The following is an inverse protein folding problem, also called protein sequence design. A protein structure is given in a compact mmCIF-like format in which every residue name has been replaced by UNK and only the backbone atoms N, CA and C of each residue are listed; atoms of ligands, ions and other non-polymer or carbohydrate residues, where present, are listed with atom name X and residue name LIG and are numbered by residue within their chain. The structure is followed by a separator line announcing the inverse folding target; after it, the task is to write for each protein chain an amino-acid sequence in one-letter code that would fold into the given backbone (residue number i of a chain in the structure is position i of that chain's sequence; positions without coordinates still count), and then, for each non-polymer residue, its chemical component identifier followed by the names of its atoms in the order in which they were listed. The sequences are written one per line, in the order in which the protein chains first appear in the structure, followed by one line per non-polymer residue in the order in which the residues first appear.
data_IF_790093151739
#
_entry.id   IF_790093151739
#
_cell.length_a   1.000
_cell.length_b   1.000
_cell.length_c   1.000
_cell.angle_alpha   90.00
_cell.angle_beta   90.00
_cell.angle_gamma   90.00
#
_symmetry.space_group_name_H-M   'P 1'
#
loop_
_entity.id
_entity.type
_entity.pdbx_description
1 polymer ?
#
# COMPACT_ATOMS: atom_id res chain seq x y z
N UNK A 1 6.39 -42.75 28.01
CA UNK A 1 5.51 -41.79 28.94
C UNK A 1 5.59 -41.09 27.85
N UNK A 2 4.16 -40.00 27.58
CA UNK A 2 4.09 -39.36 26.25
C UNK A 2 4.63 -37.76 27.01
N UNK A 3 5.42 -37.08 26.18
CA UNK A 3 5.97 -35.98 26.51
C UNK A 3 4.89 -34.90 25.86
N UNK A 4 4.57 -34.16 27.02
CA UNK A 4 3.98 -33.14 25.98
C UNK A 4 4.34 -31.59 25.98
N UNK A 5 4.64 -31.44 24.68
CA UNK A 5 5.12 -30.38 23.92
C UNK A 5 4.70 -29.37 24.25
N UNK A 6 5.45 -28.06 24.63
CA UNK A 6 5.15 -26.87 24.99
C UNK A 6 4.81 -26.13 23.62
N UNK A 7 3.48 -26.24 23.05
CA UNK A 7 3.44 -25.33 22.02
C UNK A 7 3.27 -23.78 22.55
N UNK A 8 4.24 -23.16 22.39
CA UNK A 8 4.51 -21.81 23.04
C UNK A 8 4.11 -21.31 21.57
N UNK A 9 3.26 -20.22 21.26
CA UNK A 9 2.33 -19.46 21.31
C UNK A 9 2.80 -17.96 20.75
N UNK A 10 3.64 -17.52 19.94
CA UNK A 10 4.72 -15.99 20.28
C UNK A 10 3.19 -15.14 20.33
N UNK A 11 3.02 -14.45 21.48
CA UNK A 11 2.37 -13.25 21.21
C UNK A 11 3.35 -11.82 22.00
N UNK A 12 2.66 -11.12 21.27
CA UNK A 12 4.07 -9.90 21.63
C UNK A 12 2.49 -9.04 21.87
N UNK A 13 2.61 -8.82 23.55
CA UNK A 13 1.04 -8.30 24.19
C UNK A 13 -0.45 -9.18 23.29
N UNK A 14 -1.16 -7.98 22.71
CA UNK A 14 -1.97 -8.12 21.97
C UNK A 14 -2.22 -8.82 21.04
N UNK A 15 -1.19 -8.03 20.03
CA UNK A 15 -0.96 -8.63 18.80
C UNK A 15 -0.14 -10.47 18.57
N UNK A 16 -1.16 -10.87 18.26
CA UNK A 16 -1.01 -12.79 17.21
C UNK A 16 -0.72 -12.75 16.52
N UNK A 17 0.24 -13.17 16.00
CA UNK A 17 0.48 -13.42 14.18
C UNK A 17 -1.11 -13.72 13.80
N UNK A 18 -1.17 -14.41 14.11
CA UNK A 18 -2.87 -15.63 13.99
C UNK A 18 -4.08 -13.96 13.60
N UNK A 19 -4.19 -13.05 14.81
CA UNK A 19 -5.12 -12.02 14.62
C UNK A 19 -4.66 -11.43 13.01
N UNK A 20 -3.54 -10.75 13.18
CA UNK A 20 -2.89 -10.04 12.11
C UNK A 20 -3.25 -10.67 10.64
N UNK A 21 -3.18 -11.70 10.18
CA UNK A 21 -3.29 -12.57 9.31
C UNK A 21 -4.93 -12.48 8.96
N UNK A 22 -5.90 -12.62 10.07
CA UNK A 22 -7.47 -12.39 10.17
C UNK A 22 -7.32 -10.55 9.86
N UNK A 23 -6.67 -10.17 9.89
CA UNK A 23 -6.88 -8.59 9.84
C UNK A 23 -6.09 -8.44 8.29
N UNK A 24 -5.79 -8.77 7.81
CA UNK A 24 -4.83 -8.93 6.60
C UNK A 24 -6.14 -8.53 5.45
N UNK A 25 -6.93 -8.92 4.79
CA UNK A 25 -7.82 -8.21 4.48
C UNK A 25 -8.64 -6.92 4.21
N UNK A 26 -8.83 -6.91 5.76
CA UNK A 26 -9.63 -5.14 5.96
C UNK A 26 -8.52 -4.50 5.45
N UNK A 27 -7.82 -4.39 6.38
CA UNK A 27 -6.16 -3.98 6.15
C UNK A 27 -5.65 -3.41 4.88
N UNK A 28 -6.10 -4.75 4.11
CA UNK A 28 -5.71 -4.33 2.27
C UNK A 28 -6.46 -3.35 1.71
N UNK A 29 -7.96 -3.62 2.32
CA UNK A 29 -8.98 -2.85 1.39
C UNK A 29 -9.01 -1.57 2.33
N UNK A 30 -8.54 -1.44 3.48
CA UNK A 30 -8.48 0.18 3.97
C UNK A 30 -7.06 0.51 3.01
N UNK A 31 -6.24 -0.01 2.83
CA UNK A 31 -4.70 0.41 2.09
C UNK A 31 -5.07 1.08 1.13
N UNK A 32 -6.39 0.10 0.08
CA UNK A 32 -6.31 0.25 -1.29
C UNK A 32 -6.90 1.84 -1.00
N UNK A 33 -8.01 1.51 -0.29
CA UNK A 33 -8.87 3.07 0.01
C UNK A 33 -8.19 4.25 0.02
N UNK A 34 -7.01 3.91 0.79
CA UNK A 34 -6.08 5.53 1.50
C UNK A 34 -5.63 5.87 0.17
N UNK A 35 -4.88 4.68 -0.03
CA UNK A 35 -3.96 4.81 -1.00
C UNK A 35 -4.75 5.31 -2.19
N UNK A 36 -6.05 5.13 -2.89
CA UNK A 36 -6.81 5.70 -4.01
C UNK A 36 -6.78 7.09 -3.59
N UNK A 37 -7.40 7.43 -2.54
CA UNK A 37 -7.73 8.68 -1.91
C UNK A 37 -6.60 9.73 -1.76
N UNK A 38 -4.91 9.14 -1.54
CA UNK A 38 -4.19 9.74 -1.67
C UNK A 38 -3.81 9.56 -3.09
N UNK A 39 -3.69 9.29 -3.54
CA UNK A 39 -3.58 9.45 -5.72
C UNK A 39 -4.78 10.53 -5.87
N UNK A 40 -5.28 10.37 -5.47
CA UNK A 40 -6.39 11.29 -6.15
C UNK A 40 -6.72 12.91 -5.94
N UNK A 41 -6.36 13.18 -4.36
CA UNK A 41 -5.91 14.25 -3.21
C UNK A 41 -4.50 14.75 -3.51
N UNK A 42 -3.92 13.72 -3.62
CA UNK A 42 -2.62 13.81 -3.96
C UNK A 42 -1.88 14.22 -5.60
N UNK A 43 -2.62 14.33 -6.38
CA UNK A 43 -3.09 14.93 -7.77
C UNK A 43 -2.11 15.96 -8.13
N UNK A 44 -1.67 17.23 -7.07
CA UNK A 44 -1.62 18.33 -7.16
C UNK A 44 -0.36 18.05 -6.73
N UNK A 45 0.62 16.94 -6.44
CA UNK A 45 1.58 16.86 -6.09
C UNK A 45 2.58 16.25 -7.27
N UNK A 46 3.35 16.50 -7.85
CA UNK A 46 3.93 16.41 -9.00
C UNK A 46 4.65 14.78 -8.78
N UNK A 47 5.16 14.52 -7.70
CA UNK A 47 5.80 13.19 -7.24
C UNK A 47 4.81 12.14 -7.33
N UNK A 48 3.56 12.31 -6.78
CA UNK A 48 2.64 11.10 -6.78
C UNK A 48 2.20 10.95 -8.98
N UNK A 49 2.24 11.98 -9.05
CA UNK A 49 1.91 11.90 -10.92
C UNK A 49 2.88 11.22 -11.53
N UNK A 50 4.12 11.30 -11.39
CA UNK A 50 4.93 10.85 -11.79
C UNK A 50 5.28 9.60 -11.55
N UNK A 51 5.29 8.70 -10.00
CA UNK A 51 6.01 7.96 -9.53
C UNK A 51 4.60 6.69 -9.83
N UNK A 52 3.50 7.37 -9.46
CA UNK A 52 2.29 6.23 -9.12
C UNK A 52 1.07 6.33 -10.32
N UNK A 53 1.10 7.51 -11.05
CA UNK A 53 -0.06 7.77 -11.50
C UNK A 53 0.22 7.50 -13.22
N UNK A 54 1.63 7.88 -13.67
CA UNK A 54 2.32 7.38 -14.85
C UNK A 54 2.92 5.97 -15.12
N UNK A 55 2.72 5.04 -14.35
CA UNK A 55 3.48 3.95 -13.98
C UNK A 55 1.85 3.24 -14.64
N UNK A 56 1.14 3.30 -14.81
CA UNK A 56 -0.52 2.91 -14.87
C UNK A 56 -0.52 2.72 -16.71
N UNK A 57 -0.38 1.77 -17.22
CA UNK A 57 -0.07 1.32 -18.62
C UNK A 57 -1.68 2.29 -19.26
N UNK A 58 -2.48 2.08 -18.61
CA UNK A 58 -3.96 2.29 -19.85
C UNK A 58 -4.16 4.03 -19.71
N UNK A 59 -3.69 4.40 -18.40
CA UNK A 59 -4.03 5.99 -18.22
C UNK A 59 -3.22 7.18 -17.51
N UNK A 60 -1.54 5.83 -17.73
CA UNK A 60 -0.47 7.08 -17.53
C UNK A 60 -0.25 8.22 -18.11
N UNK A 61 -0.97 8.44 -19.75
CA UNK A 61 -0.71 9.03 -20.39
C UNK A 61 -1.76 10.26 -20.11
N UNK A 62 -2.27 10.20 -19.52
CA UNK A 62 -3.77 11.55 -19.04
C UNK A 62 -2.94 12.27 -18.11
N UNK A 63 -2.00 11.62 -17.12
CA UNK A 63 -1.73 12.14 -16.25
C UNK A 63 0.01 12.74 -16.43
N UNK A 64 0.83 12.50 -17.81
CA UNK A 64 1.90 12.88 -18.27
C UNK A 64 2.48 14.53 -17.71
N UNK A 65 3.25 14.52 -17.02
CA UNK A 65 3.33 15.81 -17.17
C UNK A 65 4.58 15.90 -18.38
N UNK A 66 3.55 16.89 -19.09
CA UNK A 66 5.04 18.16 -20.20
C UNK A 66 5.96 18.56 -19.32
N UNK A 67 7.06 18.07 -19.66
CA UNK A 67 8.03 18.67 -18.88
C UNK A 67 7.86 20.10 -19.93
N UNK A 68 8.02 20.77 -18.62
CA UNK A 68 8.29 22.05 -19.77
C UNK A 68 9.70 21.85 -20.47
N UNK A 69 9.77 22.23 -21.82
CA UNK A 69 10.75 22.18 -22.89
C UNK A 69 11.83 22.61 -22.14
N UNK A 70 12.97 22.02 -21.80
CA UNK A 70 14.32 22.61 -21.57
C UNK A 70 14.83 22.92 -22.62
N UNK A 71 14.43 24.22 -23.13
CA UNK A 71 14.99 25.16 -24.27
C UNK A 71 16.08 26.13 -23.86
N UNK A 72 17.16 25.24 -23.30
CA UNK A 72 18.51 26.02 -23.02
C UNK A 72 19.76 25.19 -22.43
#
# INVERSE_FOLDING_TARGET
MPVKQIISNPHFGMFTPEKLIRAAPSLAIWGAAAGSAVALLGSDVPLVKKDILSNIPIVGGYWAIEQPAQDE
#
